data_IF_263943913104
#
_entry.id   IF_263943913104
#
_cell.length_a   1.000
_cell.length_b   1.000
_cell.length_c   1.000
_cell.angle_alpha   90.00
_cell.angle_beta   90.00
_cell.angle_gamma   90.00
#
_symmetry.space_group_name_H-M   'P 1'
#
loop_
_entity.id
_entity.type
_entity.pdbx_description
1 polymer ?
#
# COMPACT_ATOMS: atom_id res chain seq x y z
N UNK A 1 3.18 -39.63 -0.65
CA UNK A 1 4.91 -39.94 -0.17
C UNK A 1 5.09 -39.79 1.05
N UNK A 2 5.54 -40.94 2.13
CA UNK A 2 5.68 -41.32 3.20
C UNK A 2 4.89 -41.07 4.29
N UNK A 3 3.31 -41.62 4.00
CA UNK A 3 1.87 -40.74 4.60
C UNK A 3 1.86 -39.00 4.50
N UNK A 4 2.38 -38.57 4.05
CA UNK A 4 1.80 -37.34 3.81
C UNK A 4 1.32 -37.22 2.21
N UNK A 5 0.44 -36.31 2.16
CA UNK A 5 -0.68 -35.65 0.83
C UNK A 5 0.27 -35.08 0.14
N UNK A 6 0.63 -34.87 -1.01
CA UNK A 6 1.14 -33.87 -1.83
C UNK A 6 0.30 -33.64 -2.65
N UNK A 7 0.67 -32.44 -3.49
CA UNK A 7 0.08 -31.90 -4.69
C UNK A 7 1.35 -31.71 -5.27
N UNK A 8 1.26 -32.28 -6.78
CA UNK A 8 1.98 -32.05 -8.11
C UNK A 8 1.83 -30.43 -8.51
N UNK A 9 2.35 -29.66 -7.50
CA UNK A 9 2.52 -28.41 -8.27
C UNK A 9 3.48 -28.02 -9.22
N UNK A 10 4.67 -28.79 -9.90
CA UNK A 10 5.15 -28.75 -10.48
C UNK A 10 4.57 -29.24 -11.89
N UNK A 11 3.42 -29.66 -11.95
CA UNK A 11 2.48 -29.76 -13.35
C UNK A 11 1.80 -28.44 -13.70
N UNK A 12 1.89 -27.28 -13.15
CA UNK A 12 1.12 -26.21 -12.56
C UNK A 12 2.05 -24.78 -12.40
N UNK A 13 3.25 -25.06 -13.17
CA UNK A 13 4.35 -24.10 -12.76
C UNK A 13 4.86 -23.62 -11.35
N UNK A 14 4.78 -24.49 -10.62
CA UNK A 14 5.70 -24.18 -9.48
C UNK A 14 7.40 -24.89 -9.20
N UNK A 15 8.09 -24.52 -9.05
CA UNK A 15 9.46 -25.09 -8.73
C UNK A 15 9.55 -26.46 -8.13
N UNK A 16 8.93 -26.88 -7.19
CA UNK A 16 8.73 -28.60 -6.90
C UNK A 16 7.37 -28.09 -6.64
N UNK A 17 6.84 -29.73 -5.77
CA UNK A 17 6.09 -30.18 -5.41
C UNK A 17 5.80 -29.77 -3.90
N UNK A 18 4.30 -29.83 -3.59
CA UNK A 18 3.93 -29.21 -2.15
C UNK A 18 3.24 -29.99 -1.54
N UNK A 19 3.52 -30.38 0.02
CA UNK A 19 2.95 -31.03 1.07
C UNK A 19 1.09 -30.07 1.47
N UNK A 20 0.10 -30.87 1.09
CA UNK A 20 -1.08 -30.28 1.97
C UNK A 20 -1.17 -30.94 3.37
N UNK A 21 -0.90 -32.30 3.42
CA UNK A 21 -0.80 -32.62 4.71
C UNK A 21 -0.11 -33.52 4.93
N UNK A 22 0.72 -33.16 6.56
CA UNK A 22 1.88 -33.90 6.90
C UNK A 22 1.28 -34.86 7.27
N UNK A 23 2.28 -36.10 7.22
CA UNK A 23 2.21 -37.38 7.82
C UNK A 23 1.93 -37.18 9.61
N UNK A 24 1.12 -38.27 9.69
CA UNK A 24 1.30 -38.39 10.89
C UNK A 24 2.40 -38.39 11.78
N UNK A 25 2.60 -38.49 12.80
CA UNK A 25 4.11 -38.03 13.68
C UNK A 25 3.81 -38.59 15.38
N UNK A 26 4.08 -39.72 16.03
CA UNK A 26 4.76 -40.30 16.73
C UNK A 26 5.53 -39.61 17.53
N UNK A 27 4.94 -39.11 18.76
CA UNK A 27 6.22 -38.50 19.60
C UNK A 27 6.75 -39.50 20.82
N UNK A 28 7.95 -38.70 21.41
CA UNK A 28 8.73 -39.69 21.94
C UNK A 28 8.32 -40.65 23.35
N UNK A 29 6.62 -40.17 23.97
CA UNK A 29 5.99 -40.35 24.52
C UNK A 29 5.13 -41.86 24.14
N UNK A 30 5.19 -41.99 23.04
CA UNK A 30 4.40 -42.87 21.88
C UNK A 30 3.17 -42.44 21.51
N UNK A 31 2.66 -41.21 21.74
CA UNK A 31 1.19 -40.41 21.18
C UNK A 31 1.49 -40.52 19.44
N UNK A 32 0.80 -40.79 19.29
CA UNK A 32 0.35 -40.64 17.30
C UNK A 32 -0.31 -39.26 17.25
N UNK A 33 -0.36 -38.21 16.52
CA UNK A 33 -0.87 -37.38 16.42
C UNK A 33 -0.76 -37.23 14.62
N UNK A 34 -2.19 -37.21 14.35
CA UNK A 34 -2.56 -36.92 12.77
C UNK A 34 -1.90 -35.75 12.50
N UNK A 35 -0.99 -35.64 11.39
CA UNK A 35 -0.81 -34.80 10.36
C UNK A 35 -1.77 -33.57 10.28
N UNK A 36 -1.69 -32.52 10.31
CA UNK A 36 -2.28 -31.03 10.02
C UNK A 36 -2.23 -31.04 8.65
N UNK A 37 -3.02 -29.92 7.74
CA UNK A 37 -2.61 -29.16 6.83
C UNK A 37 -1.59 -28.45 6.83
N UNK A 38 -1.07 -28.11 5.59
CA UNK A 38 0.00 -26.92 5.54
C UNK A 38 -0.78 -25.85 5.19
N UNK A 39 -0.26 -24.57 5.77
CA UNK A 39 -0.66 -23.07 5.37
C UNK A 39 -0.91 -23.65 3.58
N UNK A 40 -0.58 -23.70 2.72
CA UNK A 40 -0.62 -23.99 1.59
C UNK A 40 -2.10 -24.49 1.18
N UNK A 41 -2.87 -25.28 1.73
CA UNK A 41 -4.26 -25.53 1.70
C UNK A 41 -5.27 -24.31 1.92
N UNK A 42 -5.35 -23.78 3.37
CA UNK A 42 -6.05 -23.06 3.32
C UNK A 42 -5.80 -21.72 2.93
N UNK A 43 -4.49 -21.19 2.09
CA UNK A 43 -4.57 -20.69 1.36
C UNK A 43 -4.94 -20.37 -0.12
N UNK A 44 -4.55 -21.70 -0.51
CA UNK A 44 -5.79 -21.91 -1.67
C UNK A 44 -7.27 -21.71 -1.62
N UNK A 45 -7.29 -22.70 -0.37
CA UNK A 45 -9.05 -22.82 -0.47
C UNK A 45 -9.46 -21.06 0.05
N UNK A 46 -8.78 -19.91 0.50
CA UNK A 46 -9.54 -18.65 0.86
C UNK A 46 -9.49 -17.91 -0.58
N UNK A 47 -8.63 -18.22 -1.41
CA UNK A 47 -8.53 -17.76 -2.61
C UNK A 47 -9.38 -18.33 -3.82
N UNK A 48 -9.72 -19.34 -3.77
CA UNK A 48 -10.95 -20.00 -4.46
C UNK A 48 -12.15 -19.67 -3.93
N UNK A 49 -13.01 -19.39 -2.57
CA UNK A 49 -13.62 -18.89 -1.89
C UNK A 49 -13.74 -17.18 -2.41
N UNK A 50 -12.96 -15.95 -3.22
CA UNK A 50 -12.64 -14.97 -3.54
C UNK A 50 -13.63 -15.40 -4.76
N UNK A 51 -12.74 -15.93 -5.71
CA UNK A 51 -13.55 -16.65 -7.16
C UNK A 51 -14.64 -16.75 -6.89
N UNK A 52 -15.46 -17.87 -5.98
CA UNK A 52 -16.45 -18.37 -6.11
C UNK A 52 -18.15 -17.28 -5.63
N UNK A 53 -17.31 -16.04 -5.17
CA UNK A 53 -17.58 -14.68 -4.70
C UNK A 53 -18.04 -13.66 -5.95
N UNK A 54 -17.31 -14.24 -7.08
CA UNK A 54 -17.09 -13.35 -8.29
C UNK A 54 -16.24 -12.52 -7.99
N UNK A 55 -15.18 -12.41 -7.31
CA UNK A 55 -14.01 -11.50 -7.34
C UNK A 55 -12.83 -11.70 -8.44
N UNK A 56 -13.11 -10.94 -9.77
CA UNK A 56 -12.28 -11.47 -11.07
C UNK A 56 -10.57 -10.73 -10.55
N UNK A 57 -10.77 -9.75 -10.11
CA UNK A 57 -9.00 -9.27 -9.63
C UNK A 57 -9.22 -9.30 -7.79
N UNK A 58 -8.23 -9.96 -7.70
CA UNK A 58 -7.93 -9.83 -6.11
C UNK A 58 -6.50 -9.88 -5.88
N UNK A 59 -6.28 -8.70 -5.13
CA UNK A 59 -4.78 -7.61 -4.64
C UNK A 59 -4.70 -8.39 -3.29
N UNK A 60 -3.27 -9.26 -3.51
CA UNK A 60 -3.12 -9.75 -1.94
C UNK A 60 -1.80 -8.55 -1.46
N UNK A 61 -1.41 -8.08 -0.60
CA UNK A 61 -0.38 -7.34 -0.05
C UNK A 61 0.56 -8.25 1.03
N UNK A 62 1.60 -8.53 0.67
CA UNK A 62 2.24 -9.20 1.63
C UNK A 62 3.88 -8.58 1.95
N UNK A 63 4.74 -8.95 2.68
CA UNK A 63 6.10 -8.79 2.98
C UNK A 63 6.82 -9.71 1.64
N UNK A 64 7.73 -9.42 1.50
CA UNK A 64 8.86 -9.59 0.59
C UNK A 64 9.30 -11.30 0.85
N UNK A 65 9.15 -11.51 2.19
CA UNK A 65 9.29 -12.63 2.86
C UNK A 65 8.55 -13.82 2.55
N UNK A 66 7.17 -13.69 1.80
CA UNK A 66 5.94 -14.26 1.23
C UNK A 66 6.35 -14.67 -0.42
N UNK A 67 7.60 -14.06 -1.25
CA UNK A 67 7.30 -14.27 -2.43
C UNK A 67 7.37 -15.71 -2.73
N UNK A 68 7.96 -16.49 -2.61
CA UNK A 68 7.95 -18.03 -2.47
C UNK A 68 6.46 -18.80 -2.50
N UNK A 69 5.76 -18.12 -2.18
CA UNK A 69 4.47 -18.81 -1.72
C UNK A 69 3.27 -18.30 -3.48
N UNK A 70 4.19 -17.14 -4.06
CA UNK A 70 3.02 -16.60 -5.09
C UNK A 70 2.97 -17.97 -6.01
N UNK A 71 3.84 -18.50 -6.62
CA UNK A 71 3.90 -19.74 -7.67
C UNK A 71 3.12 -21.08 -7.01
N UNK A 72 3.19 -21.19 -6.35
CA UNK A 72 2.69 -22.14 -5.42
C UNK A 72 1.01 -22.39 -5.07
N UNK A 73 0.76 -20.79 -4.47
CA UNK A 73 -0.94 -20.73 -4.53
C UNK A 73 -1.25 -21.07 -6.16
N UNK A 74 -0.96 -19.78 -7.10
CA UNK A 74 -1.45 -19.94 -8.02
C UNK A 74 -1.53 -21.56 -8.65
N UNK A 75 -0.44 -22.33 -8.44
CA UNK A 75 -0.03 -23.37 -9.14
C UNK A 75 -1.44 -24.46 -8.34
N UNK A 76 -1.70 -24.17 -6.87
CA UNK A 76 -2.69 -24.90 -6.36
C UNK A 76 -3.86 -24.47 -6.97
N UNK A 77 -4.81 -23.39 -6.90
CA UNK A 77 -5.51 -22.88 -8.03
C UNK A 77 -5.80 -23.45 -9.13
N UNK A 78 -4.80 -23.54 -9.81
CA UNK A 78 -4.95 -24.21 -11.24
C UNK A 78 -5.11 -25.57 -11.22
N UNK A 79 -4.84 -26.34 -10.00
CA UNK A 79 -5.28 -27.72 -10.03
C UNK A 79 -6.50 -27.97 -9.65
N UNK A 80 -6.85 -27.07 -9.45
CA UNK A 80 -8.26 -27.12 -8.86
C UNK A 80 -9.39 -27.12 -9.91
N UNK A 81 -8.89 -26.99 -11.18
CA UNK A 81 -9.96 -27.12 -12.69
C UNK A 81 -11.13 -26.24 -12.55
N UNK A 82 -11.11 -25.00 -11.85
CA UNK A 82 -12.28 -24.14 -11.68
C UNK A 82 -12.29 -22.70 -12.58
N UNK A 83 -11.44 -22.93 -13.45
CA UNK A 83 -11.13 -22.16 -14.67
C UNK A 83 -10.46 -21.10 -14.35
N UNK A 84 -9.93 -21.05 -12.93
CA UNK A 84 -9.02 -19.55 -12.38
C UNK A 84 -8.39 -19.22 -13.18
N UNK A 85 -7.91 -17.93 -13.65
CA UNK A 85 -6.73 -17.56 -14.51
C UNK A 85 -5.12 -17.79 -13.80
N UNK A 86 -4.33 -18.39 -14.74
CA UNK A 86 -2.90 -18.36 -13.99
C UNK A 86 -2.31 -17.23 -12.94
N UNK A 87 -2.88 -16.04 -13.53
CA UNK A 87 -2.58 -14.67 -13.05
C UNK A 87 -2.84 -14.62 -11.37
N UNK A 88 -3.84 -15.05 -10.92
CA UNK A 88 -5.02 -14.38 -10.21
C UNK A 88 -4.67 -15.71 -8.78
N UNK A 89 -3.88 -15.30 -7.75
CA UNK A 89 -4.34 -13.86 -7.94
C UNK A 89 -3.02 -12.87 -8.00
N UNK A 90 -3.66 -11.43 -7.95
CA UNK A 90 -2.70 -10.23 -7.82
C UNK A 90 -1.85 -10.02 -6.73
N UNK A 91 -0.60 -9.64 -6.29
CA UNK A 91 0.42 -10.19 -5.64
C UNK A 91 0.78 -8.74 -5.77
N UNK A 92 1.18 -7.51 -4.29
CA UNK A 92 2.08 -6.29 -4.54
C UNK A 92 2.47 -7.16 -2.61
N UNK A 93 4.06 -7.34 -3.08
CA UNK A 93 4.98 -7.26 -2.29
C UNK A 93 5.35 -6.07 -1.79
N UNK A 94 5.73 -5.60 -0.54
CA UNK A 94 6.57 -5.01 -0.11
C UNK A 94 7.79 -5.05 1.33
N UNK A 95 8.55 -4.59 1.10
CA UNK A 95 9.90 -4.79 1.71
C UNK A 95 9.50 -4.16 3.26
N UNK A 96 10.17 -4.40 4.36
CA UNK A 96 10.30 -3.96 5.74
C UNK A 96 10.08 -2.23 5.78
N UNK A 97 9.48 -2.11 6.59
CA UNK A 97 9.50 -0.67 6.99
C UNK A 97 10.19 -0.57 8.45
N UNK A 98 11.64 0.29 8.66
CA UNK A 98 11.86 0.43 9.57
C UNK A 98 11.68 2.06 10.45
N UNK A 99 11.68 1.53 11.92
CA UNK A 99 11.11 2.78 12.58
C UNK A 99 12.21 3.67 13.25
N UNK A 100 12.51 4.77 13.31
CA UNK A 100 13.26 5.94 14.05
C UNK A 100 12.84 6.87 14.24
N UNK A 101 13.16 7.46 16.39
CA UNK A 101 12.64 7.89 17.06
C UNK A 101 13.68 8.52 17.61
N UNK A 102 14.10 9.71 17.73
CA UNK A 102 15.05 10.38 18.22
C UNK A 102 16.32 10.68 17.53
N UNK A 103 16.22 10.03 16.33
CA UNK A 103 17.49 9.57 15.52
C UNK A 103 18.11 8.33 15.93
N UNK A 104 17.68 6.76 16.57
CA UNK A 104 17.88 6.37 17.20
C UNK A 104 16.58 4.80 16.13
N UNK A 105 17.33 3.40 15.81
CA UNK A 105 15.83 2.85 15.22
C UNK A 105 14.86 2.06 16.36
N UNK A 106 13.94 2.07 16.29
CA UNK A 106 13.26 1.43 17.89
C UNK A 106 13.08 -0.03 17.58
N UNK A 107 14.14 -0.70 18.61
CA UNK A 107 14.55 -2.43 18.47
C UNK A 107 13.11 -2.87 18.36
N UNK A 108 12.56 -3.58 17.77
CA UNK A 108 11.70 -5.08 17.90
C UNK A 108 12.24 -5.78 18.35
N UNK A 109 11.99 -6.34 19.30
CA UNK A 109 12.38 -7.54 20.00
C UNK A 109 11.32 -8.57 20.75
N UNK A 110 10.95 -9.70 19.33
CA UNK A 110 9.87 -10.59 19.63
C UNK A 110 10.39 -11.16 21.16
N UNK A 111 11.31 -11.29 21.71
CA UNK A 111 11.39 -12.06 22.88
C UNK A 111 11.18 -10.91 24.23
N UNK A 112 11.13 -9.69 24.20
CA UNK A 112 10.46 -8.84 25.37
C UNK A 112 9.37 -8.41 24.73
N UNK A 113 8.57 -9.00 23.95
CA UNK A 113 7.45 -8.33 23.79
C UNK A 113 6.81 -6.88 23.15
N UNK A 114 8.01 -6.35 22.48
CA UNK A 114 8.09 -5.12 21.93
C UNK A 114 7.77 -5.14 20.63
N UNK A 115 7.14 -4.73 20.22
CA UNK A 115 7.12 -4.02 18.68
C UNK A 115 5.93 -2.62 18.35
N UNK A 116 6.98 -2.43 17.66
CA UNK A 116 5.99 -0.79 17.28
C UNK A 116 4.78 -1.57 16.16
N UNK A 117 3.65 -1.40 17.00
CA UNK A 117 2.33 -1.48 16.08
C UNK A 117 1.69 -0.45 15.38
N UNK A 118 1.07 -0.23 14.65
CA UNK A 118 0.38 0.85 13.71
C UNK A 118 -0.54 2.23 14.48
N UNK A 119 -0.77 0.99 15.72
CA UNK A 119 -1.59 2.20 16.86
C UNK A 119 -0.23 3.24 17.20
N UNK A 120 0.85 2.90 17.87
CA UNK A 120 1.94 3.44 17.99
C UNK A 120 2.12 4.38 17.31
N UNK A 121 2.60 4.14 16.16
CA UNK A 121 2.81 5.06 15.30
C UNK A 121 1.68 6.49 14.79
N UNK A 122 0.25 6.01 14.78
CA UNK A 122 -0.27 6.78 14.90
C UNK A 122 -0.53 7.96 16.05
N UNK A 123 -0.33 7.18 17.41
CA UNK A 123 -0.25 8.13 18.46
C UNK A 123 1.05 8.84 19.21
N UNK A 124 2.15 8.18 18.25
CA UNK A 124 3.32 9.51 18.31
C UNK A 124 3.01 10.50 17.50
N UNK A 125 2.35 10.79 16.03
CA UNK A 125 2.24 11.28 15.09
C UNK A 125 0.73 11.64 14.85
N UNK A 126 0.32 11.14 13.65
CA UNK A 126 -0.98 11.14 13.48
C UNK A 126 -1.22 10.05 11.87
N UNK A 127 -3.01 10.16 12.07
CA UNK A 127 -3.20 9.34 11.36
C UNK A 127 -3.26 9.61 10.04
N UNK A 128 -2.71 10.83 9.47
CA UNK A 128 -2.56 11.62 8.43
C UNK A 128 -1.14 10.89 7.46
N UNK A 129 -0.31 11.45 8.62
CA UNK A 129 1.38 11.45 8.97
C UNK A 129 1.42 10.01 8.19
N UNK A 130 0.88 9.13 9.53
CA UNK A 130 1.58 7.97 9.12
C UNK A 130 1.10 7.04 7.51
N UNK A 131 -0.65 7.19 7.12
CA UNK A 131 -1.02 7.62 5.70
C UNK A 131 -0.04 7.61 4.37
N UNK A 132 0.15 8.89 4.96
CA UNK A 132 1.13 9.96 3.89
C UNK A 132 2.27 9.07 3.48
N UNK A 133 3.24 9.23 5.05
CA UNK A 133 4.31 8.40 4.50
C UNK A 133 4.52 7.32 4.23
N UNK A 134 4.01 6.08 5.06
CA UNK A 134 3.80 4.63 4.47
C UNK A 134 3.47 4.47 2.40
N UNK A 135 2.30 5.28 1.98
CA UNK A 135 1.83 5.56 0.92
C UNK A 135 2.97 6.15 0.00
N UNK A 136 3.84 6.99 0.67
CA UNK A 136 4.83 8.16 -0.42
C UNK A 136 5.86 7.03 -1.09
N UNK A 137 6.52 5.89 -0.81
CA UNK A 137 7.14 5.04 -1.35
C UNK A 137 6.96 3.49 -2.07
N UNK A 138 7.57 3.23 -3.03
CA UNK A 138 6.95 2.10 -4.11
C UNK A 138 6.94 0.79 -2.93
N UNK A 139 6.08 0.05 -2.97
CA UNK A 139 6.11 -1.35 -2.15
C UNK A 139 7.52 -2.01 -1.63
N UNK A 140 8.18 -2.09 -3.07
CA UNK A 140 9.76 -2.45 -3.07
C UNK A 140 10.70 -2.00 -2.98
N UNK A 141 10.33 -0.68 -2.39
CA UNK A 141 11.72 0.35 -1.98
C UNK A 141 11.81 -0.03 -0.15
N UNK A 142 12.71 0.22 0.02
CA UNK A 142 13.19 -0.08 1.57
C UNK A 142 13.10 1.26 2.02
N UNK A 143 12.33 1.21 3.29
CA UNK A 143 11.79 2.72 4.07
C UNK A 143 11.99 2.74 5.34
N UNK A 144 12.15 3.84 5.74
CA UNK A 144 12.54 4.34 7.09
C UNK A 144 11.67 5.08 7.54
N UNK A 145 10.89 4.91 8.23
CA UNK A 145 9.61 5.51 8.73
C UNK A 145 10.58 6.77 10.56
N UNK A 146 10.46 7.70 9.98
CA UNK A 146 10.91 8.92 10.64
C UNK A 146 9.70 9.35 11.56
N UNK A 147 9.87 9.45 13.21
CA UNK A 147 8.92 9.90 13.49
C UNK A 147 8.94 11.29 14.35
N UNK A 148 10.02 11.28 14.09
CA UNK A 148 10.76 13.31 14.42
C UNK A 148 10.05 14.13 13.41
N UNK A 149 10.55 13.49 12.09
CA UNK A 149 10.53 14.22 10.87
C UNK A 149 8.50 14.26 10.68
N UNK A 150 8.07 13.18 11.35
CA UNK A 150 6.56 13.05 10.91
C UNK A 150 5.65 14.16 11.93
N UNK A 151 6.34 14.68 13.01
CA UNK A 151 5.45 15.35 13.45
C UNK A 151 6.45 16.78 13.30
N UNK A 152 7.11 17.37 12.39
CA UNK A 152 7.17 18.44 12.16
C UNK A 152 6.60 19.56 11.50
N UNK A 153 6.68 20.70 12.22
CA UNK A 153 4.96 21.49 11.46
C UNK A 153 6.39 22.91 10.80
N UNK A 154 6.86 22.13 9.42
CA UNK A 154 7.70 22.65 8.79
C UNK A 154 7.66 22.36 6.78
N UNK A 155 8.11 23.03 6.51
CA UNK A 155 8.24 22.32 4.87
C UNK A 155 9.39 21.12 4.87
N UNK A 156 9.90 20.91 5.51
CA UNK A 156 10.75 19.79 5.73
C UNK A 156 10.09 18.54 5.84
N UNK A 157 8.74 18.53 6.40
CA UNK A 157 7.61 17.24 6.49
C UNK A 157 6.61 17.58 5.38
N UNK A 158 6.48 16.44 4.55
CA UNK A 158 6.01 16.99 2.91
C UNK A 158 3.97 16.54 3.53
N UNK A 159 4.20 15.98 4.60
CA UNK A 159 2.62 15.94 5.27
C UNK A 159 1.90 16.97 5.24
N UNK A 160 2.85 18.03 6.17
CA UNK A 160 2.69 19.27 6.54
C UNK A 160 2.23 20.19 5.49
N UNK A 161 3.43 20.27 4.57
CA UNK A 161 3.78 20.89 3.08
C UNK A 161 2.47 20.93 2.27
N UNK A 162 2.04 19.47 2.37
CA UNK A 162 0.36 19.47 1.65
C UNK A 162 -0.80 20.25 2.46
N UNK A 163 -0.73 19.85 3.74
CA UNK A 163 -1.83 19.97 4.58
C UNK A 163 -2.12 22.00 4.54
N UNK A 164 -0.50 22.44 4.82
CA UNK A 164 -0.76 24.30 4.76
C UNK A 164 -0.62 24.83 3.35
N UNK A 165 -0.57 24.02 2.16
CA UNK A 165 -1.39 24.43 0.93
C UNK A 165 -2.78 24.37 1.04
N UNK A 166 -3.51 23.49 1.49
CA UNK A 166 -4.82 23.39 1.45
C UNK A 166 -5.57 24.24 2.68
N UNK A 167 -4.72 24.60 4.19
CA UNK A 167 -5.34 25.66 5.01
C UNK A 167 -5.26 26.93 4.00
N UNK A 168 -4.17 27.29 3.20
CA UNK A 168 -4.00 28.32 2.52
C UNK A 168 -4.88 28.71 1.41
N UNK A 169 -5.47 27.49 1.09
CA UNK A 169 -6.56 27.80 0.16
C UNK A 169 -7.95 28.08 0.67
N UNK A 170 -8.05 27.19 2.01
CA UNK A 170 -8.91 27.27 2.68
C UNK A 170 -9.25 28.76 3.32
N UNK A 171 -8.03 29.55 3.52
CA UNK A 171 -7.93 30.80 4.00
C UNK A 171 -8.41 32.04 2.89
N UNK A 172 -7.78 31.75 1.66
CA UNK A 172 -7.86 32.37 0.69
C UNK A 172 -9.71 32.57 0.67
N UNK A 173 -10.44 30.75 0.28
CA UNK A 173 -11.65 31.02 0.25
C UNK A 173 -12.55 31.88 0.74
N UNK A 174 -12.34 31.40 2.47
CA UNK A 174 -12.47 32.36 3.33
C UNK A 174 -12.22 34.19 3.19
N UNK A 175 -11.48 34.79 3.49
CA UNK A 175 -11.31 35.81 2.68
C UNK A 175 -12.36 36.62 1.83
N UNK A 176 -12.25 35.60 0.81
CA UNK A 176 -13.21 35.87 -0.49
C UNK A 176 -14.60 35.99 -0.05
N UNK A 177 -14.75 35.47 0.49
CA UNK A 177 -16.33 35.46 1.53
C UNK A 177 -17.87 35.32 0.31
N UNK A 178 -17.38 34.40 -0.90
CA UNK A 178 -18.06 34.11 -2.15
C UNK A 178 -18.75 32.68 -2.16
N UNK A 179 -19.83 32.48 -2.71
CA UNK A 179 -20.11 31.30 -3.21
C UNK A 179 -19.20 30.79 -3.76
N UNK A 180 -18.96 29.48 -3.24
CA UNK A 180 -18.53 28.34 -4.14
C UNK A 180 -18.77 28.31 -5.58
N UNK A 181 -20.19 27.86 -5.28
CA UNK A 181 -20.96 27.24 -6.82
C UNK A 181 -20.91 28.10 -7.69
N UNK A 182 -20.75 29.75 -7.36
CA UNK A 182 -20.40 30.49 -8.35
C UNK A 182 -19.41 30.73 -9.25
N UNK A 183 -18.18 30.15 -8.45
CA UNK A 183 -17.03 29.88 -9.66
C UNK A 183 -17.17 29.16 -10.17
N UNK A 184 -17.95 28.23 -10.55
CA UNK A 184 -17.81 27.12 -12.22
C UNK A 184 -18.64 28.05 -12.97
N UNK A 185 -18.98 29.49 -12.96
CA UNK A 185 -19.12 30.14 -14.34
C UNK A 185 -18.11 31.39 -14.07
N UNK A 186 -16.92 31.17 -13.79
CA UNK A 186 -16.34 32.31 -13.49
C UNK A 186 -15.85 32.51 -14.50
N UNK A 187 -15.65 33.82 -15.34
CA UNK A 187 -14.58 34.11 -16.32
C UNK A 187 -12.79 33.75 -16.11
N UNK A 188 -12.44 32.54 -17.10
CA UNK A 188 -11.08 32.06 -16.82
C UNK A 188 -10.02 33.40 -17.32
N UNK A 189 -10.25 33.91 -18.64
CA UNK A 189 -9.39 34.51 -19.32
C UNK A 189 -8.32 35.46 -18.20
N UNK A 190 -8.93 36.39 -17.40
CA UNK A 190 -7.86 36.54 -16.57
C UNK A 190 -6.55 36.03 -15.54
N UNK A 191 -6.71 34.54 -15.99
CA UNK A 191 -6.14 33.60 -15.47
C UNK A 191 -4.89 33.23 -16.65
N UNK A 192 -4.27 33.61 -17.21
CA UNK A 192 -3.12 33.89 -18.51
C UNK A 192 -1.60 34.02 -18.39
N UNK A 193 -1.26 34.27 -17.14
CA UNK A 193 0.23 34.40 -16.49
C UNK A 193 0.56 32.65 -16.50
N UNK A 194 2.07 32.82 -16.57
CA UNK A 194 2.55 31.53 -17.03
C UNK A 194 2.18 30.62 -15.45
N UNK A 195 2.26 31.17 -14.35
CA UNK A 195 2.15 30.57 -13.02
C UNK A 195 0.59 29.77 -13.28
N UNK A 196 -0.34 30.29 -13.36
CA UNK A 196 -1.67 30.48 -13.22
C UNK A 196 -1.96 29.01 -14.83
N UNK A 197 -1.24 29.44 -16.00
CA UNK A 197 -1.24 28.18 -16.99
C UNK A 197 -0.70 27.07 -16.34
N UNK A 198 0.53 27.32 -15.35
CA UNK A 198 1.13 25.61 -14.95
C UNK A 198 0.51 24.89 -14.09
N UNK A 199 -0.67 25.85 -13.13
CA UNK A 199 -1.07 25.51 -11.86
C UNK A 199 -2.42 24.66 -12.66
N UNK A 200 -2.94 25.31 -13.53
CA UNK A 200 -4.53 24.94 -14.21
C UNK A 200 -3.96 23.10 -15.21
N UNK A 201 -2.65 23.09 -15.87
CA UNK A 201 -2.25 22.10 -16.22
C UNK A 201 -1.88 21.22 -15.48
N UNK A 202 -1.29 21.25 -14.28
CA UNK A 202 -0.85 20.38 -12.81
C UNK A 202 -2.54 19.83 -12.18
N UNK A 203 -3.44 21.00 -12.42
CA UNK A 203 -4.97 20.20 -11.68
C UNK A 203 -5.34 19.36 -13.12
N UNK A 204 -5.17 19.75 -14.64
CA UNK A 204 -5.62 18.98 -15.33
C UNK A 204 -4.90 17.53 -15.35
N UNK A 205 -3.66 17.22 -15.15
CA UNK A 205 -3.31 15.42 -14.81
C UNK A 205 -3.72 14.71 -13.83
N UNK A 206 -4.67 15.32 -13.21
CA UNK A 206 -4.98 14.64 -11.66
C UNK A 206 -5.77 13.42 -12.54
N UNK A 207 -6.87 13.72 -13.49
CA UNK A 207 -7.50 12.04 -13.79
C UNK A 207 -6.44 11.14 -14.41
N UNK A 208 -5.72 11.55 -15.30
CA UNK A 208 -4.76 10.27 -15.60
C UNK A 208 -3.51 9.92 -14.77
N UNK A 209 -3.49 10.40 -13.71
CA UNK A 209 -2.41 9.93 -12.77
C UNK A 209 -3.33 9.31 -11.35
N UNK A 210 -4.79 9.54 -11.74
CA UNK A 210 -5.43 8.26 -10.71
C UNK A 210 -5.78 7.12 -10.95
N UNK A 211 -6.51 7.42 -12.61
CA UNK A 211 -6.29 6.34 -13.41
C UNK A 211 -5.29 5.44 -13.56
N UNK A 212 -3.69 5.96 -13.73
CA UNK A 212 -2.68 4.87 -13.78
C UNK A 212 -2.48 4.70 -12.33
N UNK A 213 -2.41 5.05 -11.41
CA UNK A 213 -2.22 4.83 -9.65
C UNK A 213 -2.71 3.55 -9.67
N UNK A 214 -4.41 3.59 -10.02
CA UNK A 214 -5.51 2.75 -9.59
C UNK A 214 -4.73 1.00 -10.36
N UNK A 215 -4.21 1.59 -12.11
CA UNK A 215 -4.24 0.21 -12.99
C UNK A 215 -2.84 -0.24 -12.55
N UNK A 216 -2.01 0.50 -12.01
CA UNK A 216 -0.32 0.03 -11.37
C UNK A 216 -0.63 -0.50 -10.35
N UNK A 217 -1.46 -0.34 -9.47
CA UNK A 217 -1.34 -0.47 -8.18
C UNK A 217 -0.24 0.35 -7.34
N UNK A 218 -0.09 1.76 -7.60
CA UNK A 218 0.91 2.57 -7.27
C UNK A 218 -0.20 3.53 -6.49
N UNK A 219 -0.41 3.53 -5.17
CA UNK A 219 -0.82 4.77 -4.63
C UNK A 219 0.01 6.35 -4.13
N UNK A 220 1.68 5.43 -4.38
CA UNK A 220 2.62 6.41 -4.26
C UNK A 220 2.62 7.91 -5.48
N UNK A 221 1.85 7.24 -6.52
CA UNK A 221 1.77 8.78 -7.64
C UNK A 221 1.14 9.66 -7.14
N UNK A 222 -0.41 9.08 -6.12
CA UNK A 222 -1.07 10.19 -5.86
C UNK A 222 0.02 11.19 -4.70
N UNK A 223 0.43 10.52 -4.07
CA UNK A 223 1.48 11.42 -3.12
C UNK A 223 2.20 12.07 -3.67
N UNK A 224 2.97 11.76 -5.02
CA UNK A 224 4.06 12.99 -5.32
C UNK A 224 3.34 13.67 -6.36
N UNK A 225 2.00 12.88 -6.37
CA UNK A 225 1.01 14.52 -7.59
C UNK A 225 0.27 15.67 -6.39
N UNK A 226 0.58 14.91 -5.35
CA UNK A 226 -0.06 15.87 -4.26
C UNK A 226 1.20 17.14 -3.61
N UNK A 227 2.27 16.28 -4.18
CA UNK A 227 3.28 17.75 -3.38
C UNK A 227 4.15 18.22 -4.55
N UNK A 228 3.69 17.85 -5.19
CA UNK A 228 4.17 18.58 -6.84
C UNK A 228 2.90 19.85 -6.99
N UNK A 229 1.09 19.67 -6.54
CA UNK A 229 0.32 20.53 -6.53
C UNK A 229 0.49 21.41 -5.57
N UNK A 230 1.02 20.69 -4.79
CA UNK A 230 1.49 21.58 -3.53
C UNK A 230 2.74 22.69 -3.52
N UNK A 231 3.15 22.23 -3.82
CA UNK A 231 4.69 22.98 -4.70
C UNK A 231 4.32 24.41 -5.57
N UNK A 232 3.26 23.32 -6.62
CA UNK A 232 2.82 24.58 -7.61
C UNK A 232 1.85 25.85 -7.21
N UNK A 233 1.36 25.13 -6.44
CA UNK A 233 0.01 26.25 -5.84
C UNK A 233 1.16 27.61 -4.76
N UNK A 234 1.81 26.91 -3.81
CA UNK A 234 2.72 28.07 -2.95
C UNK A 234 3.38 29.05 -4.15
N UNK A 235 4.26 28.36 -5.25
CA UNK A 235 4.80 29.11 -6.17
C UNK A 235 3.96 30.10 -6.82
N UNK A 236 2.57 29.46 -7.07
CA UNK A 236 1.40 30.46 -7.84
C UNK A 236 0.83 31.95 -7.32
N UNK A 237 0.55 31.03 -5.84
CA UNK A 237 -0.17 32.09 -4.15
C UNK A 237 1.15 33.32 -4.37
N UNK A 238 2.48 32.98 -4.31
CA UNK A 238 3.52 34.19 -4.04
C UNK A 238 3.86 34.84 -4.88
N UNK A 239 3.90 34.41 -6.75
CA UNK A 239 3.70 35.22 -7.24
C UNK A 239 2.48 36.08 -7.57
N UNK A 240 1.19 35.77 -7.14
CA UNK A 240 0.08 36.48 -7.98
C UNK A 240 -0.78 36.80 -6.44
N UNK A 241 0.17 37.69 -5.80
CA UNK A 241 0.09 37.95 -4.52
C UNK A 241 -0.17 39.38 -4.24
#
# INVERSE_FOLDING_TARGET
KDGALWLRTTDYGDDKDRVMKKSAATTADGRTTEGGYTYFVPDVAYHTTKWERGFRKAINIQGTDHHGTIARVRAGLQALGLGIPEGYPDYVLHTMVRVVRGGEEVKISKRAGSYVTLRDLIEWTSADAVRFFLLSRKPDTEYTFDVDLAVQQNNDNPVYYVQYAHARICSVLQAWGGDAAALAQAELAPLDTPAAQALMLQLARFPDVLAGAAQDLAPHDVVFYLRELAASYHSYYDAER
#
